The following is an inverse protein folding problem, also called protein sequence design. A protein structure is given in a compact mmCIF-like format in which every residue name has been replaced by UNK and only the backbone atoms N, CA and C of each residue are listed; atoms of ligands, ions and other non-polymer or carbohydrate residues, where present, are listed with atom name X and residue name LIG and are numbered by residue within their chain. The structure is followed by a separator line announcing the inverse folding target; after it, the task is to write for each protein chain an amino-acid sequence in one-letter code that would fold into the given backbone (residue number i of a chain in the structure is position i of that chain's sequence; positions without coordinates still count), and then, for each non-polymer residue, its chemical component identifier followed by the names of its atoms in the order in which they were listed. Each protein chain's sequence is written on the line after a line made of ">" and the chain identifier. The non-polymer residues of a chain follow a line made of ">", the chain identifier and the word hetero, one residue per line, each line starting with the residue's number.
data_IF_367660929411
#
_entry.id   IF_367660929411
#
_cell.length_a   1.000
_cell.length_b   1.000
_cell.length_c   1.000
_cell.angle_alpha   90.00
_cell.angle_beta   90.00
_cell.angle_gamma   90.00
#
_symmetry.space_group_name_H-M   'P 1'
#
loop_
_entity.id
_entity.type
_entity.pdbx_description
1 polymer ?
#
# COMPACT_ATOMS: atom_id res chain seq x y z
N UNK A 1 -3.97 -14.96 -96.70
CA UNK A 1 -3.91 -14.87 -95.34
C UNK A 1 -2.84 -14.74 -94.52
N UNK A 2 -2.04 -13.77 -93.84
CA UNK A 2 -1.21 -14.15 -93.18
C UNK A 2 -1.51 -14.28 -91.82
N UNK A 3 -0.61 -15.13 -91.20
CA UNK A 3 -0.90 -15.94 -89.99
C UNK A 3 -1.19 -14.58 -88.97
N UNK A 4 -1.79 -14.57 -88.03
CA UNK A 4 -1.98 -13.61 -86.44
C UNK A 4 -1.22 -14.79 -85.16
N UNK A 5 0.01 -15.19 -85.78
CA UNK A 5 0.82 -15.83 -84.56
C UNK A 5 2.02 -15.76 -84.58
N UNK A 6 1.95 -14.23 -83.34
CA UNK A 6 3.13 -13.39 -83.41
C UNK A 6 3.00 -12.52 -82.57
N UNK A 7 2.01 -12.07 -81.40
CA UNK A 7 2.35 -11.39 -80.32
C UNK A 7 2.09 -12.06 -79.15
N UNK A 8 1.92 -13.53 -78.47
CA UNK A 8 1.45 -14.20 -77.54
C UNK A 8 2.88 -15.22 -77.62
N UNK A 9 3.35 -15.65 -78.60
CA UNK A 9 4.28 -16.30 -78.82
C UNK A 9 5.73 -15.29 -78.42
N UNK A 10 5.64 -14.48 -78.98
CA UNK A 10 6.58 -13.06 -78.49
C UNK A 10 7.10 -12.96 -77.20
N UNK A 11 5.78 -12.41 -76.63
CA UNK A 11 5.96 -12.61 -75.01
C UNK A 11 6.50 -13.59 -74.40
N UNK A 12 6.29 -14.92 -75.24
CA UNK A 12 6.76 -16.01 -73.84
C UNK A 12 8.29 -15.70 -74.24
N UNK A 13 8.43 -15.75 -75.20
CA UNK A 13 9.68 -15.77 -75.48
C UNK A 13 10.91 -14.79 -75.00
N UNK A 14 10.61 -13.07 -75.44
CA UNK A 14 11.23 -12.31 -74.48
C UNK A 14 10.98 -12.77 -72.67
N UNK A 15 9.72 -12.99 -72.31
CA UNK A 15 9.61 -13.46 -71.12
C UNK A 15 10.89 -14.21 -70.16
N UNK A 16 11.10 -15.53 -71.59
CA UNK A 16 12.02 -16.49 -70.86
C UNK A 16 13.20 -16.16 -71.24
N UNK A 17 13.88 -14.89 -72.09
CA UNK A 17 15.18 -14.51 -72.20
C UNK A 17 15.32 -13.90 -70.79
N UNK A 18 14.67 -12.86 -70.47
CA UNK A 18 14.50 -12.03 -69.23
C UNK A 18 14.89 -12.86 -68.12
N UNK A 19 14.03 -14.12 -67.80
CA UNK A 19 14.43 -15.09 -66.72
C UNK A 19 15.58 -15.56 -66.94
N UNK A 20 15.77 -15.58 -67.86
CA UNK A 20 17.63 -16.13 -67.94
C UNK A 20 18.41 -15.22 -67.89
N UNK A 21 18.38 -13.83 -68.04
CA UNK A 21 19.08 -12.59 -67.83
C UNK A 21 19.09 -12.37 -66.30
N UNK A 22 18.32 -12.63 -65.56
CA UNK A 22 17.93 -12.38 -64.25
C UNK A 22 18.57 -13.17 -62.92
N UNK A 23 18.39 -14.75 -63.89
CA UNK A 23 18.97 -15.73 -63.38
C UNK A 23 20.97 -15.72 -62.91
N UNK A 24 20.97 -14.94 -64.12
CA UNK A 24 22.83 -14.93 -64.14
C UNK A 24 23.14 -13.64 -64.19
N UNK A 25 22.34 -12.61 -62.93
CA UNK A 25 22.48 -11.40 -62.89
C UNK A 25 23.30 -11.81 -60.87
N UNK A 26 24.53 -10.99 -61.39
CA UNK A 26 25.64 -10.86 -60.08
C UNK A 26 24.59 -10.15 -59.23
N UNK A 27 24.87 -10.07 -57.85
CA UNK A 27 24.10 -9.42 -56.43
C UNK A 27 24.36 -7.84 -56.27
N UNK A 28 25.35 -7.12 -56.82
CA UNK A 28 25.05 -5.93 -57.56
C UNK A 28 24.44 -5.48 -58.11
N UNK A 29 24.38 -5.89 -59.87
CA UNK A 29 23.98 -6.01 -60.50
C UNK A 29 21.80 -5.89 -60.41
N UNK A 30 21.67 -7.36 -59.36
CA UNK A 30 20.41 -7.05 -58.80
C UNK A 30 20.03 -5.95 -57.86
N UNK A 31 20.89 -5.80 -57.10
CA UNK A 31 20.44 -4.73 -56.44
C UNK A 31 20.45 -3.04 -57.16
N UNK A 32 21.50 -3.06 -58.07
CA UNK A 32 20.86 -1.94 -58.55
C UNK A 32 20.12 -1.77 -59.57
N UNK A 33 19.76 -3.14 -60.47
CA UNK A 33 18.06 -3.31 -61.06
C UNK A 33 16.94 -2.69 -60.00
N UNK A 34 17.12 -3.43 -58.76
CA UNK A 34 15.74 -2.81 -57.93
C UNK A 34 16.22 -1.74 -57.59
N UNK A 35 17.08 -1.27 -57.14
CA UNK A 35 17.19 0.38 -56.62
C UNK A 35 16.52 1.30 -58.08
N UNK A 36 16.74 1.27 -58.79
CA UNK A 36 16.83 1.87 -60.48
C UNK A 36 14.91 1.23 -60.09
N UNK A 37 14.46 0.45 -59.93
CA UNK A 37 12.99 0.32 -60.34
C UNK A 37 12.35 0.80 -58.77
N UNK A 38 12.75 0.73 -57.51
CA UNK A 38 12.29 1.50 -56.46
C UNK A 38 12.24 3.00 -56.88
N UNK A 39 13.03 3.86 -57.82
CA UNK A 39 13.36 5.38 -57.97
C UNK A 39 12.09 5.43 -59.43
N UNK A 40 11.88 4.40 -60.29
CA UNK A 40 10.57 4.69 -60.96
C UNK A 40 9.40 4.60 -60.26
N UNK A 41 9.69 3.74 -59.60
CA UNK A 41 8.42 3.58 -58.35
C UNK A 41 7.82 4.47 -57.88
N UNK A 42 8.68 5.17 -57.09
CA UNK A 42 8.77 6.66 -56.37
C UNK A 42 7.88 7.51 -57.08
N UNK A 43 8.80 7.99 -58.40
CA UNK A 43 8.57 8.67 -59.09
C UNK A 43 7.01 8.50 -59.88
N UNK A 44 6.29 7.40 -60.18
CA UNK A 44 5.12 7.07 -60.16
C UNK A 44 4.34 7.44 -59.34
N UNK A 45 4.42 6.92 -58.37
CA UNK A 45 3.90 7.60 -56.91
C UNK A 45 3.28 9.17 -56.58
N UNK A 46 4.54 9.73 -56.96
CA UNK A 46 4.12 11.34 -56.83
C UNK A 46 3.98 11.91 -57.71
N UNK A 47 3.51 11.45 -59.25
CA UNK A 47 2.83 11.67 -60.13
C UNK A 47 1.36 11.40 -60.43
N UNK A 48 1.21 10.39 -59.43
CA UNK A 48 0.09 9.62 -59.01
C UNK A 48 -1.34 10.99 -58.85
N UNK A 49 -2.57 10.51 -59.70
CA UNK A 49 -4.02 11.25 -59.59
C UNK A 49 -4.26 10.85 -58.19
N UNK A 50 -4.75 11.66 -57.26
CA UNK A 50 -5.89 11.28 -56.77
C UNK A 50 -7.11 9.90 -56.35
N UNK A 51 -7.30 9.79 -57.64
CA UNK A 51 -8.16 8.54 -57.93
C UNK A 51 -7.49 7.22 -57.84
N UNK A 52 -6.27 7.63 -59.18
CA UNK A 52 -5.23 6.14 -59.47
C UNK A 52 -4.52 5.78 -57.89
N UNK A 53 -4.66 6.99 -57.00
CA UNK A 53 -3.81 6.40 -55.64
C UNK A 53 -5.26 5.79 -54.69
N UNK A 54 -6.30 6.40 -54.90
CA UNK A 54 -7.43 5.34 -54.71
C UNK A 54 -7.63 4.39 -55.12
N UNK A 55 -7.95 3.84 -56.50
CA UNK A 55 -8.13 2.04 -56.65
C UNK A 55 -6.65 1.64 -56.22
N UNK A 56 -5.54 1.81 -56.84
CA UNK A 56 -4.28 1.36 -55.36
C UNK A 56 -4.20 0.91 -54.23
N UNK A 57 -4.80 1.75 -53.47
CA UNK A 57 -5.11 1.76 -52.17
C UNK A 57 -6.43 0.59 -51.67
N UNK A 58 -6.89 0.99 -52.63
CA UNK A 58 -8.56 -0.18 -52.72
C UNK A 58 -8.03 -1.22 -53.11
N UNK A 59 -7.49 -1.75 -54.40
CA UNK A 59 -6.53 -2.84 -54.59
C UNK A 59 -5.49 -3.61 -53.47
N UNK A 60 -4.52 -2.47 -52.81
CA UNK A 60 -3.99 -3.19 -52.00
C UNK A 60 -4.40 -3.67 -50.61
N UNK A 61 -5.59 -2.90 -50.35
CA UNK A 61 -6.34 -3.37 -48.89
C UNK A 61 -7.25 -5.04 -49.35
N UNK A 62 -7.71 -4.83 -50.58
CA UNK A 62 -8.38 -6.03 -50.92
C UNK A 62 -7.62 -7.51 -51.07
N UNK A 63 -6.42 -7.08 -51.60
CA UNK A 63 -5.49 -8.17 -51.34
C UNK A 63 -4.88 -8.57 -50.06
N UNK A 64 -5.08 -7.63 -49.40
CA UNK A 64 -4.26 -7.64 -47.99
C UNK A 64 -5.38 -8.20 -47.07
N UNK A 65 -6.95 -7.98 -47.44
CA UNK A 65 -8.15 -8.79 -47.00
C UNK A 65 -8.09 -10.15 -46.98
N UNK A 66 -7.91 -10.69 -48.26
CA UNK A 66 -8.14 -12.15 -48.76
C UNK A 66 -6.67 -12.63 -48.28
N UNK A 67 -5.45 -11.91 -47.59
CA UNK A 67 -4.49 -12.46 -47.45
C UNK A 67 -4.83 -13.58 -45.93
N UNK A 68 -5.66 -12.18 -45.06
CA UNK A 68 -5.79 -12.21 -43.82
C UNK A 68 -6.83 -13.22 -43.73
N UNK A 69 -7.78 -13.48 -44.52
CA UNK A 69 -9.04 -14.44 -44.58
C UNK A 69 -8.50 -15.63 -44.70
N UNK A 70 -7.29 -16.02 -45.12
CA UNK A 70 -6.24 -17.25 -45.76
C UNK A 70 -4.95 -17.24 -44.46
N UNK A 71 -5.06 -16.67 -43.63
CA UNK A 71 -4.09 -16.61 -42.42
C UNK A 71 -4.77 -18.02 -41.77
N UNK A 72 -4.05 -18.76 -41.21
CA UNK A 72 -3.85 -19.78 -39.68
C UNK A 72 -4.33 -19.34 -38.29
N UNK A 73 -4.92 -19.56 -37.78
CA UNK A 73 -4.46 -19.33 -36.50
C UNK A 73 -3.41 -18.80 -35.50
N UNK A 74 -2.36 -19.59 -35.93
CA UNK A 74 -1.08 -19.25 -35.65
C UNK A 74 -0.27 -17.83 -36.03
N UNK A 75 -0.52 -18.07 -37.78
CA UNK A 75 -0.04 -17.00 -38.39
C UNK A 75 -1.05 -15.43 -37.71
N UNK A 76 -2.24 -15.59 -37.80
CA UNK A 76 -2.77 -14.46 -37.39
C UNK A 76 -2.45 -14.45 -35.50
N UNK A 77 -2.02 -15.19 -35.04
CA UNK A 77 -1.53 -15.01 -33.22
C UNK A 77 0.08 -14.20 -33.57
N UNK A 78 0.85 -14.90 -34.68
CA UNK A 78 2.25 -13.93 -34.54
C UNK A 78 2.20 -12.69 -35.08
N UNK A 79 1.12 -12.58 -36.18
CA UNK A 79 0.68 -11.48 -36.74
C UNK A 79 0.59 -10.07 -35.62
N UNK A 80 -0.32 -10.43 -34.35
CA UNK A 80 -1.15 -9.66 -33.18
C UNK A 80 0.16 -9.30 -32.16
N UNK A 81 0.81 -11.02 -32.22
CA UNK A 81 2.00 -10.34 -31.30
C UNK A 81 2.85 -9.62 -31.60
N UNK A 82 2.98 -10.04 -32.88
CA UNK A 82 4.33 -8.71 -33.65
C UNK A 82 4.19 -7.26 -33.75
N UNK A 83 2.61 -7.30 -34.25
CA UNK A 83 1.97 -5.41 -33.97
C UNK A 83 1.82 -5.04 -32.81
N UNK A 84 1.46 -6.30 -31.43
CA UNK A 84 1.56 -5.68 -30.16
C UNK A 84 3.26 -5.23 -29.31
N UNK A 85 4.41 -5.94 -30.34
CA UNK A 85 5.50 -5.68 -29.47
C UNK A 85 6.13 -4.20 -30.11
N UNK A 86 5.51 -3.91 -31.73
CA UNK A 86 5.69 -2.58 -32.23
C UNK A 86 5.11 -1.44 -31.42
N UNK A 87 3.82 -1.66 -31.21
CA UNK A 87 3.02 -0.81 -30.14
C UNK A 87 3.70 -0.39 -29.26
N UNK A 88 4.10 -1.45 -28.30
CA UNK A 88 5.01 -1.15 -27.02
C UNK A 88 6.03 -0.73 -27.35
N UNK A 89 6.80 -1.05 -27.92
CA UNK A 89 8.58 -0.33 -28.25
C UNK A 89 8.38 1.50 -28.83
N UNK A 90 6.99 1.72 -29.18
CA UNK A 90 6.58 2.90 -30.00
C UNK A 90 6.00 3.56 -28.37
N UNK A 91 5.06 3.00 -27.57
CA UNK A 91 4.79 4.17 -26.15
C UNK A 91 5.68 3.94 -25.30
N UNK A 92 7.02 3.18 -25.41
CA UNK A 92 8.29 3.67 -24.53
C UNK A 92 9.05 4.68 -24.67
N UNK A 93 8.85 4.83 -26.15
CA UNK A 93 9.92 6.30 -26.99
C UNK A 93 9.03 7.32 -26.51
N UNK A 94 7.55 7.08 -26.41
CA UNK A 94 6.86 8.21 -26.52
C UNK A 94 7.19 9.19 -25.47
N UNK A 95 7.36 10.34 -25.53
CA UNK A 95 7.64 11.80 -24.78
C UNK A 95 6.58 11.92 -24.09
N UNK A 96 6.64 12.80 -23.45
CA UNK A 96 5.29 12.81 -21.56
C UNK A 96 4.15 14.05 -22.63
N UNK A 97 4.34 14.78 -23.81
CA UNK A 97 3.30 15.43 -24.54
C UNK A 97 2.69 14.78 -25.43
N UNK A 98 3.46 13.32 -26.09
CA UNK A 98 2.74 12.70 -27.03
C UNK A 98 1.96 11.78 -26.43
N UNK A 99 2.36 11.04 -25.29
CA UNK A 99 1.57 10.18 -24.45
C UNK A 99 0.18 11.39 -24.04
N UNK A 100 -0.03 12.01 -23.94
CA UNK A 100 -1.27 12.64 -22.77
C UNK A 100 -1.39 13.56 -24.00
N UNK A 101 -1.12 13.19 -25.54
CA UNK A 101 -2.56 13.62 -26.00
C UNK A 101 -2.65 12.52 -27.06
N UNK A 102 -2.37 11.15 -26.82
CA UNK A 102 -2.89 9.73 -27.21
C UNK A 102 -3.54 9.60 -26.02
N UNK A 103 -3.51 9.89 -24.67
CA UNK A 103 -4.33 9.51 -23.84
C UNK A 103 -5.47 10.31 -23.77
N UNK A 104 -5.50 11.68 -24.42
CA UNK A 104 -6.71 12.50 -24.11
C UNK A 104 -7.42 11.98 -25.34
N UNK A 105 -6.84 11.79 -27.31
CA UNK A 105 -7.37 11.24 -28.00
C UNK A 105 -8.28 10.10 -27.78
N UNK A 106 -7.38 9.29 -26.93
CA UNK A 106 -8.24 7.70 -26.53
C UNK A 106 -9.70 8.06 -25.28
N UNK A 107 -9.63 8.90 -24.81
CA UNK A 107 -10.44 8.94 -23.94
C UNK A 107 -11.55 9.99 -24.55
N UNK A 108 -11.44 10.95 -25.36
CA UNK A 108 -12.46 11.60 -26.52
C UNK A 108 -13.04 10.24 -27.45
N UNK A 109 -12.10 9.62 -28.02
CA UNK A 109 -12.74 8.14 -28.27
C UNK A 109 -13.63 7.20 -27.81
N UNK A 110 -13.29 6.99 -26.61
CA UNK A 110 -13.86 6.31 -25.54
C UNK A 110 -15.78 6.68 -25.00
N UNK A 111 -15.67 8.68 -25.04
CA UNK A 111 -16.53 8.93 -24.65
C UNK A 111 -17.81 9.27 -25.71
N UNK A 112 -17.03 9.72 -27.05
CA UNK A 112 -17.39 9.55 -28.23
C UNK A 112 -18.58 7.82 -28.49
N UNK A 113 -18.24 7.03 -28.37
CA UNK A 113 -18.68 5.76 -28.06
C UNK A 113 -19.23 5.73 -27.17
N UNK A 114 -19.28 5.95 -25.99
CA UNK A 114 -20.07 5.76 -24.88
C UNK A 114 -21.54 6.94 -25.23
N UNK A 115 -21.09 8.00 -25.09
CA UNK A 115 -22.56 8.33 -26.18
C UNK A 115 -23.29 7.92 -26.84
N UNK A 116 -22.78 7.23 -27.94
CA UNK A 116 -23.58 6.44 -28.90
C UNK A 116 -23.82 5.13 -28.34
N UNK A 117 -23.76 4.92 -27.22
CA UNK A 117 -24.53 3.48 -26.68
C UNK A 117 -25.83 3.41 -26.43
N UNK A 118 -26.58 2.44 -27.19
CA UNK A 118 -27.75 2.09 -26.49
C UNK A 118 -28.06 1.75 -24.99
N UNK A 119 -29.71 1.80 -24.83
CA UNK A 119 -29.71 1.81 -22.89
C UNK A 119 -29.44 0.43 -22.89
N UNK A 120 -29.61 -0.82 -23.72
CA UNK A 120 -29.19 -1.79 -23.53
C UNK A 120 -27.66 -2.26 -23.17
N UNK A 121 -26.85 -1.44 -24.19
CA UNK A 121 -25.21 -1.93 -24.17
C UNK A 121 -24.84 -0.92 -22.80
N UNK A 122 -25.18 0.49 -22.54
CA UNK A 122 -24.89 0.53 -21.10
C UNK A 122 -25.20 0.28 -20.24
N UNK A 123 -26.76 -0.30 -19.68
CA UNK A 123 -26.86 -1.33 -18.92
C UNK A 123 -26.26 -2.69 -18.57
N UNK A 124 -25.57 -3.23 -19.82
CA UNK A 124 -25.02 -4.42 -19.61
C UNK A 124 -22.89 -4.05 -19.48
N UNK A 125 -22.81 -2.81 -19.88
CA UNK A 125 -21.38 -2.17 -19.63
C UNK A 125 -20.93 -2.17 -18.00
N UNK A 126 -22.56 -1.41 -17.40
CA UNK A 126 -22.40 -1.02 -15.86
C UNK A 126 -22.54 -2.43 -15.21
N UNK A 127 -23.60 -3.47 -15.62
CA UNK A 127 -23.85 -4.70 -15.17
C UNK A 127 -22.24 -5.53 -15.00
N UNK A 128 -21.81 -5.75 -16.01
CA UNK A 128 -20.44 -5.65 -16.40
C UNK A 128 -18.91 -5.58 -15.41
N UNK A 129 -19.34 -3.99 -15.15
CA UNK A 129 -18.45 -2.90 -14.25
C UNK A 129 -18.77 -3.25 -12.85
N UNK A 130 -19.76 -3.45 -12.55
CA UNK A 130 -20.48 -3.87 -11.29
C UNK A 130 -19.99 -5.67 -11.15
N UNK A 131 -20.51 -6.27 -11.45
CA UNK A 131 -19.53 -7.42 -10.97
C UNK A 131 -18.22 -7.72 -11.00
N UNK A 132 -17.40 -7.19 -12.09
CA UNK A 132 -15.87 -7.13 -11.94
C UNK A 132 -15.76 -6.20 -10.62
N UNK A 133 -16.20 -5.36 -9.68
CA UNK A 133 -16.13 -4.70 -8.61
C UNK A 133 -16.25 -5.47 -7.34
N UNK A 134 -17.73 -6.23 -7.61
CA UNK A 134 -17.76 -6.91 -6.75
C UNK A 134 -16.52 -8.14 -6.40
N UNK A 135 -16.34 -9.14 -7.69
CA UNK A 135 -15.84 -9.67 -7.76
C UNK A 135 -13.92 -9.60 -7.07
N UNK A 136 -13.40 -8.41 -7.04
CA UNK A 136 -12.24 -7.71 -6.31
C UNK A 136 -12.39 -7.61 -5.13
N UNK A 137 -13.86 -6.91 -4.84
CA UNK A 137 -13.76 -6.70 -3.16
C UNK A 137 -14.07 -8.34 -2.46
N UNK A 138 -14.53 -9.20 -3.36
CA UNK A 138 -14.52 -11.03 -2.47
C UNK A 138 -13.41 -11.09 -2.15
N UNK A 139 -11.80 -10.83 -3.49
CA UNK A 139 -11.02 -11.19 -2.97
C UNK A 139 -9.97 -10.39 -1.96
N UNK A 140 -10.48 -9.11 -1.70
CA UNK A 140 -9.65 -8.41 -1.11
C UNK A 140 -9.47 -8.92 0.19
N UNK A 141 -8.35 -8.76 1.18
CA UNK A 141 -7.35 -8.84 2.22
C UNK A 141 -8.16 -7.93 3.36
N UNK A 142 -8.23 -8.63 4.47
CA UNK A 142 -8.98 -7.58 5.85
C UNK A 142 -7.56 -6.29 5.39
N UNK A 143 -6.84 -6.08 5.38
CA UNK A 143 -5.82 -4.55 5.35
C UNK A 143 -6.42 -3.83 3.71
N UNK A 144 -6.37 -4.22 3.11
CA UNK A 144 -6.78 -3.96 1.83
C UNK A 144 -8.13 -3.18 1.95
N UNK A 145 -9.30 -3.76 2.62
CA UNK A 145 -10.23 -3.69 2.98
C UNK A 145 -10.62 -2.23 4.02
N UNK A 146 -9.83 -2.40 4.07
CA UNK A 146 -9.60 -1.22 5.80
C UNK A 146 -9.35 -0.26 5.11
N UNK A 147 -8.11 -0.46 4.12
CA UNK A 147 -7.82 0.55 3.58
C UNK A 147 -8.41 1.28 2.51
N UNK A 148 -9.17 0.56 2.15
CA UNK A 148 -10.12 1.47 0.89
C UNK A 148 -11.63 1.85 1.64
N UNK A 149 -11.67 1.10 2.84
CA UNK A 149 -12.66 2.17 3.53
C UNK A 149 -12.84 3.18 4.39
N UNK A 150 -10.90 3.15 4.74
CA UNK A 150 -10.56 4.56 5.18
C UNK A 150 -10.24 5.91 4.00
N UNK A 151 -10.08 5.37 2.96
CA UNK A 151 -10.11 5.72 1.94
C UNK A 151 -10.72 6.45 1.15
N UNK A 152 -12.55 5.60 1.25
CA UNK A 152 -13.55 6.27 0.72
C UNK A 152 -14.47 6.98 1.78
N UNK A 153 -13.92 6.54 3.19
CA UNK A 153 -14.33 7.55 4.41
C UNK A 153 -13.75 9.38 4.54
N UNK A 154 -12.21 9.64 4.09
CA UNK A 154 -12.00 10.55 3.88
C UNK A 154 -11.97 11.32 2.93
N UNK A 155 -12.30 10.56 1.66
CA UNK A 155 -13.11 11.35 0.28
C UNK A 155 -14.47 11.93 0.89
N UNK A 156 -15.22 10.83 1.40
CA UNK A 156 -16.29 11.54 2.16
C UNK A 156 -16.68 12.54 2.81
N UNK A 157 -15.56 12.57 3.85
CA UNK A 157 -15.44 13.83 4.69
C UNK A 157 -15.16 14.92 3.81
N UNK A 158 -14.07 14.86 2.74
CA UNK A 158 -13.99 16.10 1.91
C UNK A 158 -14.80 16.84 1.38
N UNK A 159 -16.03 16.22 0.88
CA UNK A 159 -16.23 16.46 0.43
C UNK A 159 -18.13 16.65 1.32
N UNK A 160 -18.30 16.54 2.41
CA UNK A 160 -18.76 16.97 3.20
C UNK A 160 -18.25 18.08 3.74
N UNK A 161 -17.17 18.70 3.68
CA UNK A 161 -16.23 19.90 3.99
C UNK A 161 -16.56 20.95 3.05
N UNK A 162 -16.39 20.51 1.94
CA UNK A 162 -16.60 21.42 0.68
C UNK A 162 -18.36 21.78 0.55
N UNK A 163 -19.46 21.09 1.05
CA UNK A 163 -20.69 21.15 0.70
C UNK A 163 -21.09 22.62 1.25
N UNK A 164 -22.28 23.46 0.13
CA UNK A 164 -23.08 24.43 0.36
C UNK A 164 -23.69 23.74 1.87
N UNK A 165 -24.13 25.20 2.30
CA UNK A 165 -25.38 25.07 3.83
C UNK A 165 -26.35 24.77 3.00
N UNK A 166 -26.75 24.62 1.48
CA UNK A 166 -27.83 23.98 0.76
C UNK A 166 -27.72 23.18 0.82
N UNK A 167 -27.06 22.66 0.05
CA UNK A 167 -26.55 20.89 -0.22
C UNK A 167 -26.44 20.10 0.99
N UNK A 168 -26.00 20.62 1.96
CA UNK A 168 -25.82 20.08 3.56
C UNK A 168 -27.60 19.91 3.77
N UNK A 169 -28.21 20.92 3.69
CA UNK A 169 -29.66 21.17 3.83
C UNK A 169 -30.82 20.10 3.39
N UNK A 170 -30.46 19.82 2.23
CA UNK A 170 -30.85 18.87 1.27
C UNK A 170 -30.07 17.47 1.29
N UNK A 171 -29.35 17.43 1.73
CA UNK A 171 -28.33 16.12 1.89
C UNK A 171 -29.09 15.68 3.44
N UNK A 172 -29.02 16.19 4.58
CA UNK A 172 -29.74 15.82 5.67
C UNK A 172 -31.23 15.64 5.45
N UNK A 173 -32.03 16.79 5.02
CA UNK A 173 -33.75 16.08 4.32
C UNK A 173 -33.77 14.56 3.85
N UNK A 174 -32.46 14.66 2.71
CA UNK A 174 -32.88 12.80 1.93
C UNK A 174 -32.68 11.71 2.83
N UNK A 175 -31.76 12.12 3.46
CA UNK A 175 -31.49 10.93 5.10
C UNK A 175 -32.13 10.86 6.02
N UNK A 176 -33.19 11.99 6.12
CA UNK A 176 -34.11 11.96 7.17
C UNK A 176 -35.26 10.97 6.46
N UNK A 177 -35.66 11.44 4.94
CA UNK A 177 -36.63 10.82 4.83
C UNK A 177 -36.32 9.09 4.13
N UNK A 178 -35.39 9.00 4.05
CA UNK A 178 -35.05 7.46 3.65
C UNK A 178 -35.02 6.94 5.01
N UNK A 179 -34.70 7.64 6.49
CA UNK A 179 -34.54 7.24 8.05
C UNK A 179 -35.99 6.55 7.86
N UNK A 180 -36.80 7.66 7.36
CA UNK A 180 -38.61 7.78 7.66
C UNK A 180 -38.99 6.73 6.71
N UNK A 181 -38.93 6.24 5.51
CA UNK A 181 -39.44 5.56 4.88
C UNK A 181 -38.81 3.83 4.97
N UNK A 182 -38.02 3.80 5.89
CA UNK A 182 -37.79 2.49 6.38
C UNK A 182 -38.46 1.86 7.73
N UNK A 183 -38.49 3.01 8.63
CA UNK A 183 -38.93 2.83 9.76
C UNK A 183 -40.70 2.72 9.21
N UNK A 184 -41.15 2.88 8.43
CA UNK A 184 -42.24 2.87 8.34
C UNK A 184 -42.36 0.97 7.43
N UNK A 185 -41.39 1.21 6.83
CA UNK A 185 -41.41 -0.66 5.88
C UNK A 185 -40.93 -1.38 7.34
N UNK A 186 -40.57 -0.97 8.56
CA UNK A 186 -39.89 -1.93 9.63
C UNK A 186 -41.37 -2.99 10.51
N UNK A 187 -40.81 -4.42 10.34
CA UNK A 187 -41.75 -4.88 10.65
C UNK A 187 -42.06 -4.62 12.93
N UNK A 188 -42.91 -5.43 12.90
CA UNK A 188 -42.77 -5.45 14.82
C UNK A 188 -41.34 -5.79 15.15
N UNK A 189 -40.71 -6.81 14.45
CA UNK A 189 -39.80 -7.59 15.74
C UNK A 189 -38.36 -6.33 15.07
N UNK A 190 -38.50 -5.95 14.08
CA UNK A 190 -37.36 -5.18 13.60
C UNK A 190 -37.71 -4.06 14.02
N UNK A 191 -38.47 -3.53 14.63
CA UNK A 191 -38.55 -2.28 15.55
C UNK A 191 -38.44 -2.24 16.78
N UNK A 192 -38.94 -3.41 17.87
CA UNK A 192 -38.53 -3.71 18.70
C UNK A 192 -36.87 -3.72 18.76
N UNK A 193 -36.43 -4.42 18.19
CA UNK A 193 -35.32 -4.53 17.82
C UNK A 193 -33.90 -3.10 18.23
N UNK A 194 -34.64 -2.28 17.27
CA UNK A 194 -34.19 -1.21 17.10
C UNK A 194 -34.19 -0.09 18.38
N UNK A 195 -35.25 -0.45 18.97
CA UNK A 195 -36.07 0.38 20.29
C UNK A 195 -35.01 -0.20 21.52
N UNK A 196 -34.69 -1.66 21.43
CA UNK A 196 -34.27 -1.99 22.22
C UNK A 196 -32.38 -1.33 22.39
N UNK A 197 -32.14 -1.73 20.99
CA UNK A 197 -30.59 -1.50 20.61
C UNK A 197 -30.31 0.27 21.38
N UNK A 198 -31.53 0.71 20.71
CA UNK A 198 -31.85 2.61 21.11
C UNK A 198 -31.65 2.88 22.65
N UNK A 199 -32.47 2.14 23.28
CA UNK A 199 -32.45 1.97 24.82
C UNK A 199 -30.95 1.41 25.98
N UNK A 200 -30.62 0.77 24.91
CA UNK A 200 -29.41 0.02 25.63
C UNK A 200 -28.16 0.85 25.27
N UNK A 201 -28.29 1.22 24.48
CA UNK A 201 -27.13 2.79 23.82
C UNK A 201 -27.72 4.12 25.26
N UNK A 202 -28.56 4.54 25.07
CA UNK A 202 -29.31 5.41 26.19
C UNK A 202 -28.56 5.43 27.33
N UNK A 203 -29.12 3.94 27.58
CA UNK A 203 -28.62 3.38 29.21
C UNK A 203 -26.86 3.55 29.45
N UNK A 204 -26.40 3.01 28.06
CA UNK A 204 -24.73 2.94 28.44
C UNK A 204 -24.06 4.69 28.82
N UNK A 205 -25.55 5.30 28.10
CA UNK A 205 -24.04 6.74 28.01
C UNK A 205 -24.25 7.63 30.01
N UNK A 206 -26.33 7.07 29.89
CA UNK A 206 -26.69 7.33 31.45
C UNK A 206 -25.65 6.90 32.24
N UNK A 207 -25.17 5.79 32.09
CA UNK A 207 -24.18 5.20 33.06
C UNK A 207 -22.52 5.57 32.74
N UNK A 208 -22.25 5.33 31.72
CA UNK A 208 -20.79 6.10 31.92
C UNK A 208 -21.18 8.01 32.54
N UNK A 209 -21.82 8.75 32.35
CA UNK A 209 -21.98 10.01 32.69
C UNK A 209 -22.36 9.95 34.43
N UNK A 210 -22.67 8.40 35.00
CA UNK A 210 -22.98 8.16 35.88
C UNK A 210 -21.94 7.72 37.30
N UNK A 211 -20.72 7.05 36.45
CA UNK A 211 -19.33 6.89 36.96
C UNK A 211 -19.19 7.87 37.70
N UNK A 212 -19.04 7.76 39.68
CA UNK A 212 -18.87 8.34 40.24
C UNK A 212 -17.08 8.43 40.43
N UNK A 213 -16.28 9.20 39.96
CA UNK A 213 -14.87 9.14 39.77
C UNK A 213 -13.75 9.61 41.36
N UNK A 214 -15.29 9.42 41.98
CA UNK A 214 -14.57 9.96 43.44
C UNK A 214 -13.70 8.42 44.09
N UNK A 215 -12.40 8.57 44.23
CA UNK A 215 -11.24 7.84 44.18
C UNK A 215 -11.67 6.49 43.69
N UNK A 216 -11.34 6.64 42.11
CA UNK A 216 -11.31 6.02 41.25
C UNK A 216 -9.64 5.41 41.20
N UNK A 217 -8.90 6.56 41.52
CA UNK A 217 -7.48 6.32 41.68
C UNK A 217 -7.22 5.49 42.13
N UNK A 218 -7.53 4.65 43.35
CA UNK A 218 -7.70 3.10 44.96
C UNK A 218 -7.78 2.38 44.27
N UNK A 219 -8.95 2.70 43.18
CA UNK A 219 -9.93 1.48 42.32
C UNK A 219 -9.28 1.13 41.01
N UNK A 220 -8.25 1.46 40.77
CA UNK A 220 -8.26 1.13 39.24
C UNK A 220 -8.87 -0.11 38.78
N UNK A 221 -9.70 0.27 37.81
CA UNK A 221 -9.64 -0.77 36.63
C UNK A 221 -9.21 -0.71 35.22
N UNK A 222 -8.49 -2.18 34.78
CA UNK A 222 -7.48 -1.80 33.44
C UNK A 222 -8.54 -1.90 32.35
N UNK A 223 -10.25 -2.58 32.45
CA UNK A 223 -10.70 -2.48 31.45
C UNK A 223 -11.45 -1.64 31.23
N UNK A 224 -11.03 0.01 32.17
CA UNK A 224 -11.55 1.11 32.01
C UNK A 224 -10.96 2.16 31.29
N UNK A 225 -11.55 2.47 30.11
CA UNK A 225 -10.67 3.35 29.07
C UNK A 225 -10.83 4.51 29.94
N UNK A 226 -10.02 5.23 30.87
CA UNK A 226 -10.10 6.94 31.01
C UNK A 226 -9.16 7.28 31.13
N UNK A 227 -8.61 7.40 29.43
CA UNK A 227 -8.09 8.44 28.48
C UNK A 227 -9.51 9.46 27.83
N UNK A 228 -10.58 8.00 27.78
CA UNK A 228 -11.74 8.98 26.93
C UNK A 228 -12.92 9.61 28.03
N UNK A 229 -12.49 9.75 29.09
CA UNK A 229 -13.72 10.97 30.11
C UNK A 229 -13.20 11.53 29.71
N UNK A 230 -13.51 12.49 29.17
CA UNK A 230 -13.34 14.48 29.98
C UNK A 230 -13.64 14.88 30.85
N UNK A 231 -13.98 13.99 31.49
CA UNK A 231 -14.27 14.96 32.84
C UNK A 231 -13.02 14.67 33.65
N UNK A 232 -12.09 13.96 32.75
CA UNK A 232 -10.90 13.69 34.43
C UNK A 232 -9.89 14.58 33.30
N UNK A 233 -9.28 16.31 33.72
CA UNK A 233 -8.65 16.71 33.21
C UNK A 233 -7.60 17.38 34.35
N UNK A 234 -6.19 17.02 34.26
CA UNK A 234 -5.34 17.45 35.16
C UNK A 234 -4.54 17.97 34.64
N UNK A 235 -4.94 19.01 33.10
CA UNK A 235 -4.06 19.74 32.85
C UNK A 235 -2.84 19.42 32.53
N UNK A 236 -1.78 20.41 31.41
CA UNK A 236 -0.43 20.25 30.57
C UNK A 236 0.32 19.94 31.95
N UNK A 237 1.20 19.11 31.69
CA UNK A 237 2.54 19.40 32.46
C UNK A 237 3.53 20.43 31.88
N UNK A 238 3.10 22.32 32.39
CA UNK A 238 3.72 22.92 31.49
C UNK A 238 4.75 23.98 32.59
N UNK A 239 4.04 24.10 33.89
CA UNK A 239 4.97 24.64 35.12
C UNK A 239 6.06 24.27 35.07
N UNK A 240 6.89 25.64 34.92
CA UNK A 240 8.80 25.14 34.66
C UNK A 240 9.03 25.34 36.21
N UNK A 241 9.54 24.52 37.10
CA UNK A 241 10.40 25.35 38.19
C UNK A 241 11.53 25.95 37.94
N UNK A 242 11.31 26.94 38.48
CA UNK A 242 12.71 28.35 38.75
C UNK A 242 13.97 27.70 38.96
N UNK A 243 14.07 27.07 40.07
CA UNK A 243 14.96 26.37 40.38
C UNK A 243 15.79 25.28 39.46
N UNK A 244 15.00 24.22 40.07
CA UNK A 244 15.69 23.10 38.66
C UNK A 244 15.14 23.01 37.76
N UNK A 245 14.69 23.64 37.05
CA UNK A 245 14.07 23.31 35.26
C UNK A 245 12.94 22.24 35.12
N UNK A 246 12.81 21.49 36.18
CA UNK A 246 11.57 20.40 36.32
C UNK A 246 9.86 21.10 35.97
N UNK A 247 9.71 20.23 34.53
CA UNK A 247 8.22 20.49 34.31
C UNK A 247 7.39 20.05 35.47
N UNK A 248 6.14 20.69 35.64
CA UNK A 248 4.79 20.20 37.00
C UNK A 248 3.84 20.65 36.42
N UNK A 249 2.59 19.91 36.68
CA UNK A 249 1.37 20.33 37.30
C UNK A 249 1.20 21.65 37.47
N UNK A 250 -0.02 22.15 37.11
CA UNK A 250 -0.28 23.38 38.05
C UNK A 250 -1.12 23.40 39.27
N UNK A 251 -1.15 22.37 39.93
CA UNK A 251 -1.59 21.74 41.41
C UNK A 251 -0.87 21.22 42.04
N UNK A 252 0.60 20.88 42.01
CA UNK A 252 1.69 20.45 42.14
C UNK A 252 2.32 21.21 43.50
N UNK A 253 2.32 20.92 44.69
CA UNK A 253 3.01 21.81 45.51
C UNK A 253 4.60 22.61 44.91
N UNK A 254 4.95 23.46 45.21
CA UNK A 254 6.16 24.34 45.21
C UNK A 254 7.46 23.15 45.31
N UNK A 255 7.39 23.09 46.61
CA UNK A 255 8.61 21.68 46.68
C UNK A 255 8.69 20.44 46.55
N UNK A 256 7.88 19.91 45.48
CA UNK A 256 7.88 18.83 44.71
C UNK A 256 8.93 17.82 44.31
N UNK A 257 9.25 19.08 43.63
CA UNK A 257 10.89 19.20 41.97
C UNK A 257 12.21 18.73 43.28
N UNK A 258 12.44 19.78 43.84
CA UNK A 258 13.66 20.17 44.37
C UNK A 258 13.60 20.65 45.92
N UNK A 259 12.68 20.22 46.44
CA UNK A 259 12.15 20.85 48.29
C UNK A 259 12.27 22.40 48.28
N UNK A 260 12.68 23.55 46.93
CA UNK A 260 12.84 24.66 47.22
C UNK A 260 14.07 25.09 47.36
N UNK A 261 14.88 24.23 46.35
CA UNK A 261 16.24 24.29 45.91
C UNK A 261 16.88 23.56 46.87
N UNK A 262 17.18 22.61 47.99
CA UNK A 262 17.14 22.37 49.21
C UNK A 262 17.88 20.60 48.46
N UNK A 263 17.78 20.50 47.04
CA UNK A 263 18.11 19.06 46.24
C UNK A 263 18.59 19.73 44.85
N UNK A 264 19.97 19.53 45.08
CA UNK A 264 20.50 19.81 43.79
C UNK A 264 20.55 18.67 43.04
N UNK A 265 19.46 18.35 41.94
CA UNK A 265 19.15 17.28 40.91
C UNK A 265 20.03 17.60 39.59
N UNK A 266 20.70 16.15 39.31
CA UNK A 266 21.65 16.66 38.41
C UNK A 266 20.93 16.19 37.17
N UNK A 267 21.45 16.98 35.74
CA UNK A 267 20.63 16.64 34.28
C UNK A 267 20.87 15.52 33.91
N UNK A 268 20.30 14.80 33.82
CA UNK A 268 20.39 13.49 33.15
C UNK A 268 20.40 14.09 31.61
N UNK A 269 21.75 13.47 31.20
CA UNK A 269 22.76 13.54 29.91
C UNK A 269 21.42 13.20 28.89
N UNK A 270 21.20 13.94 27.32
CA UNK A 270 20.57 13.00 26.19
C UNK A 270 21.58 11.62 26.15
N UNK A 271 20.44 10.77 25.58
CA UNK A 271 21.00 9.40 25.33
C UNK A 271 21.62 9.36 23.80
N UNK A 272 22.78 8.87 23.63
CA UNK A 272 23.39 8.31 22.90
C UNK A 272 22.55 8.45 21.20
N UNK A 273 22.91 8.66 20.22
CA UNK A 273 21.72 8.74 19.11
C UNK A 273 21.36 7.92 18.58
N UNK A 274 22.38 6.79 18.97
CA UNK A 274 21.71 5.39 18.65
C UNK A 274 20.64 5.05 19.55
N UNK A 275 20.95 4.38 21.18
CA UNK A 275 19.72 4.78 21.54
C UNK A 275 18.45 5.02 21.47
N UNK A 276 18.40 6.77 21.36
CA UNK A 276 17.33 7.52 20.88
C UNK A 276 16.45 7.52 20.00
N UNK A 277 17.25 6.61 18.38
CA UNK A 277 16.53 6.25 18.01
C UNK A 277 16.20 4.91 17.79
N UNK A 278 16.79 3.92 18.34
CA UNK A 278 15.91 3.05 18.52
C UNK A 278 14.64 2.88 19.71
N UNK A 279 14.62 3.96 20.43
CA UNK A 279 13.14 4.63 21.44
C UNK A 279 12.13 4.68 20.76
N UNK A 280 12.69 6.01 19.49
CA UNK A 280 11.96 6.27 18.72
C UNK A 280 11.28 5.80 17.89
N UNK A 281 11.83 4.78 17.74
CA UNK A 281 10.65 3.86 16.51
C UNK A 281 11.80 4.31 14.87
N UNK A 282 12.71 5.00 15.05
CA UNK A 282 13.35 5.69 13.86
C UNK A 282 14.61 4.40 13.17
N UNK A 283 14.69 3.45 13.80
CA UNK A 283 15.79 3.18 13.73
C UNK A 283 15.24 1.50 13.47
N UNK A 284 16.09 0.70 12.09
CA UNK A 284 15.35 -0.99 11.37
C UNK A 284 15.01 -1.44 12.48
N UNK A 285 15.95 -1.49 13.77
CA UNK A 285 16.03 -2.74 14.86
C UNK A 285 15.43 -1.78 15.85
N UNK A 286 14.61 -1.14 15.81
CA UNK A 286 13.70 -0.10 16.92
C UNK A 286 12.49 -1.22 17.38
N UNK A 287 11.64 -1.79 16.49
CA UNK A 287 10.70 -2.58 16.68
C UNK A 287 11.14 -4.17 17.24
N UNK A 288 12.73 -4.45 17.06
CA UNK A 288 13.27 -5.89 17.55
C UNK A 288 13.62 -5.14 18.97
N UNK A 289 14.45 -4.41 19.38
CA UNK A 289 14.57 -3.36 20.51
C UNK A 289 13.26 -3.50 21.39
N UNK A 290 12.37 -2.41 21.53
CA UNK A 290 10.98 -2.62 21.85
C UNK A 290 10.30 -4.04 22.38
N UNK A 291 10.25 -4.87 21.05
CA UNK A 291 9.91 -6.07 21.75
C UNK A 291 10.32 -7.07 22.51
N UNK A 292 11.53 -6.69 22.36
CA UNK A 292 12.68 -7.88 23.42
C UNK A 292 13.45 -6.91 24.69
N UNK A 293 13.06 -5.46 24.65
CA UNK A 293 13.08 -4.08 25.57
C UNK A 293 13.50 -5.21 27.07
N UNK A 294 12.65 -6.29 27.79
CA UNK A 294 12.87 -6.56 28.73
C UNK A 294 14.16 -7.02 29.16
N UNK A 295 14.62 -8.24 27.68
CA UNK A 295 15.50 -9.26 27.51
C UNK A 295 16.75 -8.62 27.36
N UNK A 296 16.87 -7.53 26.68
CA UNK A 296 18.05 -6.65 26.68
C UNK A 296 18.04 -5.74 28.37
N UNK A 297 17.41 -5.63 29.10
CA UNK A 297 17.87 -5.40 30.36
C UNK A 297 18.36 -6.17 30.96
N UNK A 298 17.99 -7.56 31.27
CA UNK A 298 18.26 -8.51 31.45
C UNK A 298 20.22 -9.01 31.36
N UNK A 299 20.58 -8.55 29.82
CA UNK A 299 22.09 -8.33 29.76
C UNK A 299 22.84 -7.92 30.77
N UNK A 300 21.92 -6.70 31.31
CA UNK A 300 22.73 -5.64 31.97
C UNK A 300 22.56 -6.24 33.59
N UNK A 301 22.09 -6.98 33.98
CA UNK A 301 21.71 -7.02 35.43
C UNK A 301 22.86 -7.32 36.06
N UNK A 302 23.40 -6.85 37.12
CA UNK A 302 24.38 -7.43 38.10
C UNK A 302 23.87 -8.10 39.19
N UNK A 303 22.71 -8.38 39.67
CA UNK A 303 22.48 -9.25 40.65
C UNK A 303 21.32 -10.13 40.12
N UNK A 304 21.46 -11.27 41.00
CA UNK A 304 20.63 -12.30 40.69
C UNK A 304 19.38 -11.95 41.56
N UNK A 305 18.32 -12.74 40.99
CA UNK A 305 16.94 -13.22 42.10
C UNK A 305 17.01 -14.05 43.14
N UNK A 306 16.99 -13.86 44.14
CA UNK A 306 16.34 -14.57 45.28
C UNK A 306 15.32 -14.84 45.84
N UNK A 307 14.89 -15.51 46.10
CA UNK A 307 13.34 -15.71 46.55
C UNK A 307 12.74 -16.99 46.77
N UNK A 308 12.22 -17.42 47.84
CA UNK A 308 11.55 -18.80 48.33
C UNK A 308 10.49 -18.87 47.79
N UNK A 309 10.32 -19.37 46.18
CA UNK A 309 9.58 -19.68 45.43
C UNK A 309 8.10 -20.96 46.47
N UNK A 310 7.21 -20.61 46.08
CA UNK A 310 5.88 -21.02 46.62
C UNK A 310 5.55 -22.03 45.10
N UNK A 311 5.60 -23.79 45.03
CA UNK A 311 5.13 -23.72 43.96
C UNK A 311 3.56 -24.81 44.31
N UNK A 312 2.56 -24.30 43.88
CA UNK A 312 0.96 -25.25 44.18
C UNK A 312 0.88 -25.66 43.06
N UNK A 313 0.34 -27.42 42.77
CA UNK A 313 -0.35 -27.91 41.75
C UNK A 313 0.41 -28.08 40.66
N UNK A 314 -0.16 -28.15 39.60
CA UNK A 314 0.30 -28.37 38.37
C UNK A 314 -0.23 -27.49 37.57
N UNK A 315 -0.64 -26.42 37.37
CA UNK A 315 -0.54 -25.07 36.55
C UNK A 315 -0.67 -23.90 37.70
N UNK A 316 0.41 -22.73 37.23
CA UNK A 316 0.08 -22.11 38.16
C UNK A 316 1.03 -20.62 36.98
N UNK A 317 -0.33 -19.64 36.62
CA UNK A 317 -0.15 -18.74 35.70
C UNK A 317 1.15 -17.64 36.12
N UNK A 318 1.26 -17.59 37.33
CA UNK A 318 2.38 -16.45 38.12
C UNK A 318 3.00 -17.64 39.13
N UNK A 319 4.43 -17.15 39.14
CA UNK A 319 5.51 -17.65 40.18
C UNK A 319 5.13 -17.13 41.85
N UNK A 320 4.72 -17.88 42.60
CA UNK A 320 4.62 -17.19 43.99
C UNK A 320 5.90 -17.20 44.86
N UNK A 321 5.86 -16.30 45.94
CA UNK A 321 7.00 -16.36 46.37
C UNK A 321 6.33 -15.79 47.72
N UNK A 322 7.24 -16.71 49.41
CA UNK A 322 6.82 -16.73 50.67
C UNK A 322 8.61 -15.76 51.46
N UNK A 323 7.38 -14.77 51.71
CA UNK A 323 8.69 -13.81 52.35
C UNK A 323 9.23 -12.83 51.79
N UNK A 324 10.35 -12.10 51.95
CA UNK A 324 11.19 -11.56 51.23
C UNK A 324 11.57 -11.74 49.65
N UNK A 325 11.94 -10.50 49.25
CA UNK A 325 12.99 -10.98 48.00
C UNK A 325 14.62 -10.41 48.18
N UNK A 326 15.51 -10.59 47.82
CA UNK A 326 16.69 -10.33 47.70
C UNK A 326 17.55 -10.02 46.76
N UNK A 327 18.18 -9.41 46.37
CA UNK A 327 19.09 -9.32 45.47
C UNK A 327 20.20 -9.82 46.09
N UNK A 328 20.64 -11.05 45.34
CA UNK A 328 21.93 -11.80 45.37
C UNK A 328 23.09 -11.36 44.61
N UNK A 329 23.99 -10.81 45.13
CA UNK A 329 24.95 -10.65 44.52
C UNK A 329 26.07 -10.98 45.11
N UNK A 330 26.66 -12.02 43.40
CA UNK A 330 27.77 -12.87 43.60
C UNK A 330 29.16 -12.35 44.28
N UNK A 331 30.08 -13.64 44.26
CA UNK A 331 31.31 -12.97 44.53
C UNK A 331 31.98 -12.17 43.25
N UNK A 332 33.03 -11.29 43.68
CA UNK A 332 33.43 -10.10 42.78
C UNK A 332 34.18 -10.74 41.59
N UNK A 333 34.88 -11.78 41.61
CA UNK A 333 35.50 -13.10 40.58
C UNK A 333 34.61 -14.27 40.67
N UNK A 334 34.75 -14.83 39.34
CA UNK A 334 34.13 -16.48 39.15
C UNK A 334 34.75 -17.07 40.24
N UNK A 335 34.30 -18.33 40.22
CA UNK A 335 34.95 -19.51 40.51
C UNK A 335 36.19 -20.29 39.53
N UNK A 336 37.39 -20.89 40.30
CA UNK A 336 37.73 -21.60 39.61
C UNK A 336 37.56 -22.29 38.24
N UNK A 337 37.55 -22.16 37.15
CA UNK A 337 37.27 -22.86 36.23
C UNK A 337 35.59 -22.09 35.89
N UNK A 338 34.95 -21.38 36.05
CA UNK A 338 33.93 -20.57 35.60
C UNK A 338 33.51 -19.72 34.95
N UNK A 339 32.14 -19.44 34.71
CA UNK A 339 32.52 -18.56 33.25
C UNK A 339 31.60 -17.14 34.38
N UNK A 340 32.19 -16.15 34.12
CA UNK A 340 31.56 -14.90 34.53
C UNK A 340 30.12 -14.74 34.73
N UNK A 341 29.73 -14.42 35.40
CA UNK A 341 28.20 -14.05 35.51
C UNK A 341 27.69 -12.83 36.09
N UNK A 342 26.75 -12.14 35.94
CA UNK A 342 25.89 -11.11 36.71
C UNK A 342 27.15 -9.69 36.26
N UNK A 343 27.30 -9.18 37.80
CA UNK A 343 28.08 -8.38 38.05
C UNK A 343 29.94 -8.90 37.52
N UNK A 344 30.05 -10.26 37.90
CA UNK A 344 31.35 -10.46 36.97
C UNK A 344 31.75 -10.29 35.82
N UNK A 345 30.63 -10.28 34.61
CA UNK A 345 30.87 -9.97 33.91
C UNK A 345 31.36 -8.33 33.34
N UNK A 346 31.12 -7.05 33.99
CA UNK A 346 32.05 -6.16 34.19
C UNK A 346 33.14 -5.87 34.49
N UNK A 347 33.79 -7.20 35.00
CA UNK A 347 35.43 -7.21 35.39
C UNK A 347 36.35 -8.16 34.02
N UNK A 348 35.17 -8.36 33.19
CA UNK A 348 36.33 -8.91 32.17
C UNK A 348 36.49 -8.01 30.60
N UNK A 349 37.19 -8.43 29.67
CA UNK A 349 37.68 -7.23 28.49
C UNK A 349 36.08 -6.99 27.78
N UNK A 350 36.04 -6.13 27.20
CA UNK A 350 35.03 -5.12 26.66
C UNK A 350 34.34 -6.39 25.57
N UNK A 351 35.22 -7.19 24.71
CA UNK A 351 35.09 -8.35 23.41
C UNK A 351 34.44 -9.62 24.39
N UNK A 352 35.00 -9.99 25.69
CA UNK A 352 34.25 -10.74 26.43
C UNK A 352 33.10 -10.75 26.68
N UNK A 353 32.50 -9.25 27.01
CA UNK A 353 31.60 -8.98 27.58
C UNK A 353 30.32 -9.21 26.58
N UNK A 354 30.40 -8.79 25.39
CA UNK A 354 29.39 -8.74 24.69
C UNK A 354 29.48 -10.17 24.23
N UNK A 355 30.47 -11.01 24.06
CA UNK A 355 30.07 -12.64 23.90
C UNK A 355 29.79 -13.26 24.78
N UNK A 356 29.72 -13.00 26.24
CA UNK A 356 29.06 -13.41 27.72
C UNK A 356 27.68 -13.20 27.24
N UNK A 357 27.21 -11.91 27.34
CA UNK A 357 26.00 -11.72 26.80
C UNK A 357 25.35 -11.49 26.50
N UNK A 358 25.74 -12.25 24.91
CA UNK A 358 24.71 -13.18 23.78
C UNK A 358 24.67 -14.49 24.26
N UNK A 359 25.72 -14.82 24.73
CA UNK A 359 25.43 -16.29 25.66
C UNK A 359 24.36 -16.65 26.79
N UNK A 360 24.33 -15.87 27.40
CA UNK A 360 23.26 -15.73 28.11
C UNK A 360 21.76 -15.50 27.79
N UNK A 361 21.54 -14.86 26.63
CA UNK A 361 20.00 -14.90 25.83
C UNK A 361 20.12 -15.18 24.02
N UNK A 362 20.32 -16.83 24.34
CA UNK A 362 20.34 -17.32 22.49
C UNK A 362 19.27 -16.53 21.85
N UNK A 363 18.21 -16.59 22.07
CA UNK A 363 16.94 -15.87 21.44
C UNK A 363 16.77 -14.65 21.05
N UNK A 364 18.00 -13.88 22.00
CA UNK A 364 18.35 -12.52 21.20
C UNK A 364 19.14 -12.49 20.44
N UNK A 365 19.30 -12.44 19.15
CA UNK A 365 19.78 -12.04 17.92
C UNK A 365 20.85 -10.88 18.30
N UNK A 366 21.60 -10.69 18.97
CA UNK A 366 22.80 -9.20 19.03
C UNK A 366 23.75 -9.24 18.36
#
# INVERSE_FOLDING_TARGET
>A
MPGKRTQLSRQTATAKQLRLLRSNETADENMHRLATQRVISEQNLTRQSSVERSQRLASQNFRTSANRQRESSAERSQRLASQNSRTLANRQRESSAERSQRLTSQNSRTLANRQRESSAVHSQRLASQNSRTLANRQRESSAERSQRLASQNSRTLANRQRESSAERSQRLASQNSRTLANRERESRAERSHRLAQQNARSARNRTRRQHSLLNSAFAYDCTFDYAELNDIDIGRMDKICNLCQAIKWAAEAPGICCSGGKVNIPKIPAPTSVFKELISGSHPSSKHFLNHSRQYNTLFQMTSFGAKEIREGNFMPTFKVQGQVYHLIGNLLPAEGAQPEFLQIYFVSHADQVSLRSNLNPTLQI
#
